data_IF_974316911970
#
_entry.id   IF_974316911970
#
_cell.length_a   1.000
_cell.length_b   1.000
_cell.length_c   1.000
_cell.angle_alpha   90.00
_cell.angle_beta   90.00
_cell.angle_gamma   90.00
#
_symmetry.space_group_name_H-M   'P 1'
#
loop_
_entity.id
_entity.type
_entity.pdbx_description
1 polymer ?
#
# COMPACT_ATOMS: atom_id res chain seq x y z
N UNK A 1 20.84 -7.06 18.56
CA UNK A 1 20.03 -6.01 17.50
C UNK A 1 19.46 -4.83 18.07
N UNK A 2 20.23 -3.89 18.13
CA UNK A 2 19.37 -2.41 18.16
C UNK A 2 17.94 -2.38 18.14
N UNK A 3 16.89 -2.78 18.76
CA UNK A 3 15.09 -2.23 18.19
C UNK A 3 15.48 -0.85 17.58
N UNK A 4 15.68 -0.55 16.91
CA UNK A 4 15.40 0.57 15.83
C UNK A 4 13.90 0.76 15.68
N UNK A 5 13.24 1.99 16.41
CA UNK A 5 11.77 2.12 16.41
C UNK A 5 11.74 3.00 14.91
N UNK A 6 10.81 2.48 13.92
CA UNK A 6 10.45 3.22 12.85
C UNK A 6 9.98 4.81 12.80
N UNK A 7 9.85 5.07 14.11
CA UNK A 7 8.85 5.97 14.63
C UNK A 7 9.34 6.75 15.97
N UNK A 8 10.15 8.11 16.22
CA UNK A 8 10.58 8.39 17.62
C UNK A 8 9.41 8.59 18.57
N UNK A 9 8.01 8.56 18.10
CA UNK A 9 7.06 9.19 19.37
C UNK A 9 5.44 9.07 18.32
N UNK A 10 4.99 8.28 19.60
CA UNK A 10 2.92 7.89 19.24
C UNK A 10 2.75 9.13 18.33
N UNK A 11 2.95 10.42 18.67
CA UNK A 11 2.83 11.63 17.50
C UNK A 11 2.82 11.57 16.49
N UNK A 12 4.44 11.30 16.12
CA UNK A 12 4.84 11.10 14.90
C UNK A 12 4.87 10.37 14.17
N UNK A 13 4.34 8.76 14.66
CA UNK A 13 3.65 7.65 13.78
C UNK A 13 1.90 7.88 13.38
N UNK A 14 1.66 8.50 14.33
CA UNK A 14 -0.05 8.88 13.94
C UNK A 14 -0.07 10.00 13.17
N UNK A 15 0.67 10.64 12.90
CA UNK A 15 0.91 11.82 12.03
C UNK A 15 1.34 11.29 10.32
N UNK A 16 2.55 10.38 10.49
CA UNK A 16 2.55 9.64 9.34
C UNK A 16 1.44 8.91 8.92
N UNK A 17 0.74 8.38 9.52
CA UNK A 17 -0.50 7.09 9.45
C UNK A 17 -1.31 8.59 8.58
N UNK A 18 -1.76 9.25 9.41
CA UNK A 18 -2.75 10.33 9.11
C UNK A 18 -2.70 10.41 7.81
N UNK A 19 -1.37 11.11 7.34
CA UNK A 19 -0.97 11.91 6.06
C UNK A 19 -0.91 10.82 4.90
N UNK A 20 -0.64 9.41 5.45
CA UNK A 20 -0.80 7.85 4.48
C UNK A 20 -2.26 7.79 3.86
N UNK A 21 -3.56 8.13 4.78
CA UNK A 21 -4.65 7.37 5.64
C UNK A 21 -5.70 9.07 3.90
N UNK A 22 -4.74 10.17 4.19
CA UNK A 22 -5.31 11.29 3.53
C UNK A 22 -4.70 10.91 1.84
N UNK A 23 -3.62 10.54 1.84
CA UNK A 23 -3.42 10.29 0.43
C UNK A 23 -4.46 9.25 -0.59
N UNK A 24 -4.70 7.86 0.21
CA UNK A 24 -5.72 6.82 -0.06
C UNK A 24 -6.94 7.39 -0.51
N UNK A 25 -7.35 8.34 0.34
CA UNK A 25 -8.66 8.92 0.15
C UNK A 25 -8.71 9.62 -1.14
N UNK A 26 -7.54 9.84 -1.86
CA UNK A 26 -7.56 10.37 -3.59
C UNK A 26 -7.85 8.94 -4.40
N UNK A 27 -7.75 8.05 -3.83
CA UNK A 27 -8.13 6.58 -4.79
C UNK A 27 -9.30 6.48 -5.41
N UNK A 28 -9.44 6.82 -7.14
CA UNK A 28 -10.84 7.01 -7.82
C UNK A 28 -11.00 5.85 -8.06
N UNK A 29 -10.85 4.64 -7.94
CA UNK A 29 -11.06 3.40 -7.70
C UNK A 29 -11.33 2.64 -6.90
N UNK A 30 -12.21 1.30 -7.09
CA UNK A 30 -12.50 0.35 -5.66
C UNK A 30 -11.20 -0.31 -5.54
N UNK A 31 -10.98 -0.61 -4.07
CA UNK A 31 -9.80 -1.04 -3.99
C UNK A 31 -9.76 -1.62 -2.80
N UNK A 32 -9.32 -2.65 -2.21
CA UNK A 32 -9.03 -3.13 -0.53
C UNK A 32 -7.71 -3.30 -0.10
N UNK A 33 -7.75 -2.99 1.30
CA UNK A 33 -7.10 -2.25 2.21
C UNK A 33 -6.71 -4.08 2.89
N UNK A 34 -5.87 -4.72 2.58
CA UNK A 34 -5.76 -6.26 3.37
C UNK A 34 -3.72 -6.01 4.14
N UNK A 35 -4.14 -6.98 5.07
CA UNK A 35 -3.14 -7.06 6.18
C UNK A 35 -2.57 -9.10 5.80
N UNK A 36 -1.35 -8.42 5.00
CA UNK A 36 -0.75 -10.15 5.05
C UNK A 36 -0.33 -10.88 5.89
N UNK A 37 -0.63 -12.21 6.41
CA UNK A 37 0.08 -12.23 7.57
C UNK A 37 1.65 -13.35 6.42
N UNK A 38 2.77 -12.63 6.71
CA UNK A 38 4.02 -13.54 6.36
C UNK A 38 5.01 -13.95 7.42
N UNK A 39 6.16 -14.68 6.68
CA UNK A 39 6.98 -14.74 8.18
C UNK A 39 7.78 -14.17 8.97
N UNK A 40 7.82 -12.43 8.26
CA UNK A 40 8.62 -11.52 8.84
C UNK A 40 7.75 -10.76 9.44
N UNK A 41 6.40 -11.42 9.09
CA UNK A 41 5.46 -10.05 10.23
C UNK A 41 4.03 -9.65 8.99
N UNK A 42 2.91 -8.40 9.36
CA UNK A 42 2.44 -8.48 8.29
C UNK A 42 2.67 -7.34 7.51
N UNK A 43 2.22 -7.67 6.01
CA UNK A 43 2.76 -6.89 5.21
C UNK A 43 0.96 -6.17 4.78
N UNK A 44 1.33 -4.77 4.43
CA UNK A 44 0.03 -4.22 4.08
C UNK A 44 0.26 -3.93 2.59
N UNK A 45 -1.15 -4.51 1.76
CA UNK A 45 -1.19 -4.23 0.29
C UNK A 45 -2.90 -4.06 0.51
N UNK A 46 -2.70 -2.81 -0.73
CA UNK A 46 -3.73 -2.44 -1.70
C UNK A 46 -4.28 -3.20 -3.05
N UNK A 47 -5.25 -3.81 -2.86
CA UNK A 47 -5.56 -4.40 -4.23
C UNK A 47 -6.67 -3.80 -5.05
N UNK A 48 -6.43 -3.83 -6.31
CA UNK A 48 -7.53 -3.46 -7.30
C UNK A 48 -7.64 -4.04 -8.45
N UNK A 49 -9.28 -3.65 -9.03
CA UNK A 49 -9.22 -4.45 -10.33
C UNK A 49 -9.92 -5.77 -10.45
N UNK A 50 -10.38 -7.06 -11.14
CA UNK A 50 -11.22 -7.86 -11.48
C UNK A 50 -10.37 -9.08 -11.16
N UNK A 51 -11.01 -10.00 -9.72
CA UNK A 51 -10.82 -11.13 -9.80
C UNK A 51 -9.93 -12.15 -9.95
N UNK A 52 -10.85 -12.02 -12.06
CA UNK A 52 -10.38 -12.68 -12.64
C UNK A 52 -9.33 -12.22 -13.75
N UNK A 53 -8.71 -11.00 -13.35
CA UNK A 53 -8.31 -10.48 -14.44
C UNK A 53 -6.22 -11.40 -14.05
N UNK A 54 -5.62 -11.13 -15.26
CA UNK A 54 -4.30 -11.74 -14.63
C UNK A 54 -3.35 -10.63 -13.35
N UNK A 55 -2.83 -11.18 -12.42
CA UNK A 55 -2.41 -10.40 -11.49
C UNK A 55 -1.36 -9.73 -12.00
N UNK A 56 -0.73 -8.26 -11.26
CA UNK A 56 0.33 -7.39 -11.45
C UNK A 56 0.59 -7.09 -9.94
N UNK A 57 1.73 -6.94 -9.76
CA UNK A 57 2.21 -7.13 -8.35
C UNK A 57 3.59 -5.81 -8.56
N UNK A 58 2.68 -4.76 -7.55
CA UNK A 58 3.69 -3.28 -7.66
C UNK A 58 4.63 -3.44 -6.41
N UNK A 59 5.76 -3.30 -6.64
CA UNK A 59 6.59 -2.99 -5.46
C UNK A 59 7.65 -1.63 -5.44
N UNK A 60 7.32 -0.56 -4.30
CA UNK A 60 7.72 0.35 -4.79
C UNK A 60 9.07 0.60 -4.24
N UNK A 61 9.49 2.01 -4.77
CA UNK A 61 10.79 2.18 -4.43
C UNK A 61 11.81 2.17 -2.97
N UNK A 62 12.88 2.67 -2.84
CA UNK A 62 13.49 3.20 -1.42
C UNK A 62 12.99 3.97 -1.22
N UNK A 63 12.58 4.19 0.04
CA UNK A 63 12.57 5.64 0.74
C UNK A 63 10.60 5.74 0.38
N UNK A 64 10.28 5.51 -0.10
CA UNK A 64 8.63 5.87 -0.59
C UNK A 64 8.05 4.31 0.15
N UNK A 65 6.29 4.33 -0.53
CA UNK A 65 5.70 3.35 -0.13
C UNK A 65 4.49 3.26 -1.28
N UNK A 66 3.52 2.07 -0.88
CA UNK A 66 2.25 1.82 -2.53
C UNK A 66 1.98 3.57 -2.38
N UNK A 67 1.40 4.68 -1.99
CA UNK A 67 0.86 5.37 -2.65
C UNK A 67 1.07 6.13 -3.39
N UNK A 68 2.55 6.13 -3.85
CA UNK A 68 3.00 6.09 -4.91
C UNK A 68 2.74 5.73 -6.37
N UNK A 69 1.74 4.92 -6.61
CA UNK A 69 1.01 3.71 -8.06
C UNK A 69 -0.12 3.98 -7.61
N UNK A 70 -1.45 4.67 -6.64
CA UNK A 70 -2.57 5.39 -6.71
C UNK A 70 -3.10 6.00 -8.11
N UNK A 71 -2.26 6.43 -8.74
CA UNK A 71 -2.49 7.58 -10.17
C UNK A 71 -2.58 6.29 -11.34
N UNK A 72 -1.35 5.57 -11.08
CA UNK A 72 -1.09 4.53 -12.17
C UNK A 72 -2.06 3.46 -12.23
N UNK A 73 -2.61 2.97 -11.14
CA UNK A 73 -3.39 2.19 -10.46
C UNK A 73 -4.75 1.96 -11.18
N UNK A 74 -5.18 3.53 -11.48
CA UNK A 74 -6.23 3.55 -11.63
C UNK A 74 -6.13 3.22 -13.35
N UNK A 75 -5.20 2.89 -14.34
CA UNK A 75 -5.34 2.48 -15.60
C UNK A 75 -5.05 1.19 -15.24
N UNK A 76 -3.64 0.56 -14.82
CA UNK A 76 -3.60 -1.02 -14.49
C UNK A 76 -5.12 -1.85 -13.89
N UNK A 77 -5.55 -1.29 -13.24
CA UNK A 77 -6.44 -2.08 -12.60
C UNK A 77 -8.07 -2.40 -13.81
N UNK A 78 -7.69 -1.63 -14.80
CA UNK A 78 -8.82 -1.67 -16.29
C UNK A 78 -8.53 -3.13 -16.75
N UNK A 79 -7.30 -3.62 -16.70
CA UNK A 79 -6.28 -4.82 -17.08
C UNK A 79 -5.83 -5.63 -16.49
N UNK A 80 -5.85 -5.49 -15.46
CA UNK A 80 -5.41 -6.39 -14.12
C UNK A 80 -5.56 -6.47 -12.87
N UNK A 81 -5.75 -7.38 -12.35
CA UNK A 81 -5.67 -7.47 -10.42
C UNK A 81 -4.85 -6.79 -9.81
N UNK A 82 -4.41 -5.60 -9.70
CA UNK A 82 -3.46 -4.71 -9.07
C UNK A 82 -3.46 -5.39 -7.44
N UNK A 83 -2.15 -5.53 -7.05
CA UNK A 83 -1.72 -5.92 -5.70
C UNK A 83 -0.18 -5.07 -5.36
N UNK A 84 -0.38 -3.98 -4.58
CA UNK A 84 1.03 -3.30 -3.97
C UNK A 84 1.04 -3.82 -2.26
N UNK A 85 2.22 -3.68 -2.66
CA UNK A 85 2.86 -4.02 -1.40
C UNK A 85 4.07 -2.95 -0.91
N UNK A 86 3.64 -2.53 0.80
CA UNK A 86 4.37 -1.36 1.30
C UNK A 86 5.45 -2.28 2.27
#
# INVERSE_FOLDING_TARGET
MTNTFAFKTTEGRNAVYKAYDTFLGNMRIPHEEVNIDTRFGKAFVIAAGKKDAPVLVLLHGSGINSVMWIGDMVKYSEHYSTEDEV
#
